data_IF_075466349451
#
_entry.id   IF_075466349451
#
_cell.length_a   1.000
_cell.length_b   1.000
_cell.length_c   1.000
_cell.angle_alpha   90.00
_cell.angle_beta   90.00
_cell.angle_gamma   90.00
#
_symmetry.space_group_name_H-M   'P 1'
#
loop_
_entity.id
_entity.type
_entity.pdbx_description
1 polymer ?
#
# COMPACT_ATOMS: atom_id res chain seq x y z
N UNK A 1 -2.83 -7.65 -20.04
CA UNK A 1 -3.34 -6.87 -18.83
C UNK A 1 -2.00 -6.88 -17.64
N UNK A 2 -1.54 -5.64 -17.37
CA UNK A 2 0.23 -5.52 -16.92
C UNK A 2 -0.75 -6.09 -15.34
N UNK A 3 -0.11 -6.93 -14.91
CA UNK A 3 0.02 -7.59 -13.13
C UNK A 3 1.62 -7.17 -12.72
N UNK A 4 1.17 -5.51 -12.56
CA UNK A 4 2.24 -5.12 -11.68
C UNK A 4 2.88 -6.00 -10.49
N UNK A 5 3.59 -6.89 -10.71
CA UNK A 5 4.38 -7.31 -10.15
C UNK A 5 5.24 -6.16 -9.21
N UNK A 6 4.69 -5.32 -8.01
CA UNK A 6 5.40 -4.13 -7.40
C UNK A 6 7.26 -5.05 -7.13
N UNK A 7 7.65 -5.31 -7.62
CA UNK A 7 9.41 -5.79 -7.29
C UNK A 7 9.41 -4.96 -5.63
N UNK A 8 9.80 -5.73 -4.44
CA UNK A 8 10.03 -5.00 -3.55
C UNK A 8 11.52 -4.52 -3.35
N UNK A 9 12.11 -4.46 -4.32
CA UNK A 9 13.39 -3.52 -5.23
C UNK A 9 13.47 -2.26 -5.37
N UNK A 10 12.03 -1.76 -5.78
CA UNK A 10 11.92 -0.74 -6.62
C UNK A 10 11.58 0.32 -5.63
N UNK A 11 10.64 -0.29 -4.55
CA UNK A 11 10.02 0.49 -3.40
C UNK A 11 11.52 1.02 -2.63
N UNK A 12 12.23 0.40 -2.55
CA UNK A 12 14.03 1.07 -1.66
C UNK A 12 14.41 2.36 -2.39
N UNK A 13 14.86 1.98 -3.95
CA UNK A 13 15.04 3.26 -4.79
C UNK A 13 14.06 4.65 -4.61
N UNK A 14 13.05 4.61 -3.82
CA UNK A 14 11.98 5.65 -4.41
C UNK A 14 12.45 6.98 -2.70
N UNK A 15 12.29 7.84 -3.30
CA UNK A 15 12.38 9.32 -2.11
C UNK A 15 11.55 9.14 -0.94
N UNK A 16 12.02 9.39 0.36
CA UNK A 16 11.39 9.24 1.09
C UNK A 16 10.17 10.07 1.34
N UNK A 17 10.21 11.42 -0.03
CA UNK A 17 9.08 12.01 0.20
C UNK A 17 7.84 11.23 -0.67
N UNK A 18 8.19 10.66 -2.00
CA UNK A 18 7.44 9.46 -2.62
C UNK A 18 6.70 8.25 -1.75
N UNK A 19 7.73 7.81 -0.63
CA UNK A 19 7.74 7.01 0.35
C UNK A 19 5.84 7.11 0.53
N UNK A 20 6.08 8.36 1.93
CA UNK A 20 5.01 9.13 1.91
C UNK A 20 3.84 9.28 1.02
N UNK A 21 4.01 9.56 0.18
CA UNK A 21 3.18 9.99 -0.70
C UNK A 21 2.20 8.40 -1.15
N UNK A 22 3.07 7.66 -1.17
CA UNK A 22 2.01 6.41 -1.69
C UNK A 22 1.71 5.55 -0.40
N UNK A 23 1.81 5.82 0.91
CA UNK A 23 1.65 5.38 2.14
C UNK A 23 -0.08 5.59 1.89
N UNK A 24 -0.14 7.68 2.20
CA UNK A 24 -1.40 7.98 1.92
C UNK A 24 -2.62 7.47 0.60
N UNK A 25 -1.99 7.28 -0.09
CA UNK A 25 -2.40 6.60 -1.25
C UNK A 25 -3.32 5.40 -1.19
N UNK A 26 -1.94 4.73 -0.73
CA UNK A 26 -2.77 2.97 -0.31
C UNK A 26 -3.63 2.78 0.89
N UNK A 27 -3.43 3.99 2.35
CA UNK A 27 -4.84 4.34 2.94
C UNK A 27 -5.44 4.58 2.55
N UNK A 28 -5.74 5.61 1.36
CA UNK A 28 -6.88 5.75 0.72
C UNK A 28 -7.70 4.90 0.03
N UNK A 29 -7.09 3.78 -0.78
CA UNK A 29 -7.56 2.49 -1.53
C UNK A 29 -7.58 1.79 -0.19
N UNK A 30 -7.33 1.66 0.63
CA UNK A 30 -7.75 0.52 2.15
C UNK A 30 -9.07 1.20 2.62
N UNK A 31 -9.10 2.78 2.65
CA UNK A 31 -10.79 3.16 3.24
C UNK A 31 -11.86 3.06 2.34
N UNK A 32 -11.73 3.08 0.81
CA UNK A 32 -12.39 2.59 -0.05
C UNK A 32 -13.05 1.30 -0.21
N UNK A 33 -11.91 0.41 0.26
CA UNK A 33 -11.91 -0.65 0.04
C UNK A 33 -13.08 -1.41 1.28
N UNK A 34 -12.70 -0.70 2.61
CA UNK A 34 -13.76 -0.96 3.59
C UNK A 34 -14.86 -0.27 3.57
N UNK A 35 -14.80 0.71 3.00
CA UNK A 35 -16.09 1.50 2.39
C UNK A 35 -17.17 0.67 1.78
N UNK A 36 -16.51 -0.29 0.80
CA UNK A 36 -17.42 -0.84 -0.65
C UNK A 36 -17.69 -1.91 0.80
N UNK A 37 -16.89 -2.61 1.37
CA UNK A 37 -17.22 -3.40 2.58
C UNK A 37 -18.53 -3.48 2.99
N UNK A 38 -18.59 -2.28 3.80
CA UNK A 38 -19.81 -1.52 4.58
C UNK A 38 -20.84 -0.98 3.66
N UNK A 39 -20.61 -0.73 2.46
CA UNK A 39 -21.97 -0.39 1.93
C UNK A 39 -22.39 -1.90 1.41
N UNK A 40 -22.04 -2.88 1.44
CA UNK A 40 -22.36 -4.65 0.66
C UNK A 40 -22.11 -3.88 -1.05
N UNK A 41 -21.52 -3.50 -1.54
CA UNK A 41 -20.83 -3.26 -2.68
C UNK A 41 -19.88 -4.40 -2.97
N UNK A 42 -19.98 -5.26 -4.37
CA UNK A 42 -18.80 -6.08 -4.93
C UNK A 42 -17.90 -5.40 -4.63
N UNK A 43 -16.65 -6.25 -4.24
CA UNK A 43 -15.45 -6.07 -4.06
C UNK A 43 -14.49 -6.96 -4.08
N UNK A 44 -13.54 -7.69 -4.11
CA UNK A 44 -12.61 -8.63 -4.11
C UNK A 44 -11.73 -8.39 -2.32
N UNK A 45 -12.10 -9.43 -1.91
CA UNK A 45 -12.38 -9.79 -0.22
C UNK A 45 -10.33 -9.66 -0.09
N UNK A 46 -9.56 -10.71 -0.69
CA UNK A 46 -8.10 -10.50 -0.77
C UNK A 46 -7.44 -9.03 -1.12
N UNK A 47 -7.93 -7.82 -1.61
CA UNK A 47 -7.59 -6.90 -1.92
C UNK A 47 -7.29 -5.97 -0.83
N UNK A 48 -7.93 -6.51 0.54
CA UNK A 48 -8.09 -5.54 1.46
C UNK A 48 -6.61 -5.93 2.49
N UNK A 49 -6.31 -7.37 2.28
CA UNK A 49 -5.28 -7.96 3.17
C UNK A 49 -3.93 -7.74 2.58
N UNK A 50 -4.00 -7.98 0.67
CA UNK A 50 -2.51 -7.38 0.42
C UNK A 50 -2.47 -5.63 0.64
N UNK A 51 -3.69 -4.94 0.52
CA UNK A 51 -3.19 -3.57 0.65
C UNK A 51 -2.71 -3.00 2.12
N UNK A 52 -2.93 -4.26 2.96
CA UNK A 52 -2.86 -3.56 4.39
C UNK A 52 -1.16 -4.49 4.42
N UNK A 53 -1.16 -5.10 3.96
CA UNK A 53 0.44 -5.76 3.96
C UNK A 53 1.69 -4.56 2.87
N UNK A 54 1.17 -4.08 1.84
CA UNK A 54 1.69 -3.05 0.76
C UNK A 54 2.08 -1.88 1.82
N UNK A 55 0.68 -1.50 2.78
CA UNK A 55 1.00 -0.30 4.04
C UNK A 55 2.54 -0.75 4.24
N UNK A 56 2.05 -1.88 5.55
CA UNK A 56 3.51 -2.22 6.35
C UNK A 56 4.36 -2.48 5.52
N UNK A 57 4.70 -2.44 4.64
CA UNK A 57 6.11 -3.11 3.77
C UNK A 57 6.81 -1.12 3.13
N UNK A 58 5.99 -0.24 2.65
CA UNK A 58 6.51 0.79 2.57
C UNK A 58 6.62 1.38 4.22
N UNK A 59 5.81 1.29 5.02
CA UNK A 59 5.97 1.76 6.59
C UNK A 59 7.55 1.42 7.06
N UNK A 60 8.11 -0.12 6.80
CA UNK A 60 9.13 -0.66 7.47
C UNK A 60 10.06 -0.30 6.75
N UNK A 61 9.80 0.09 5.27
CA UNK A 61 11.08 0.64 4.15
C UNK A 61 11.54 2.42 4.95
N UNK A 62 10.25 3.03 5.24
CA UNK A 62 10.45 4.19 5.73
C UNK A 62 11.22 4.31 6.96
N UNK A 63 10.71 3.41 7.96
CA UNK A 63 11.48 3.33 9.21
C UNK A 63 13.02 2.65 8.92
N UNK A 64 13.34 1.88 8.07
CA UNK A 64 14.59 1.65 7.75
C UNK A 64 15.44 2.39 7.33
N UNK A 65 14.83 3.41 6.82
CA UNK A 65 16.18 4.71 5.99
C UNK A 65 16.50 5.54 7.53
N UNK A 66 15.27 5.32 8.46
CA UNK A 66 15.43 6.78 9.53
C UNK A 66 16.45 6.19 10.85
N UNK A 67 16.87 4.78 11.04
CA UNK A 67 17.75 4.02 11.94
C UNK A 67 19.20 3.78 11.37
N UNK A 68 19.38 3.48 9.62
CA UNK A 68 20.30 3.84 9.24
C UNK A 68 20.86 5.62 8.97
#
# INVERSE_FOLDING_TARGET
>A
MKISNSNSNDNRLMSTQELVKEVKEAQKALFDLRFKKATRQPFKPHEIKATEKKIARLKTILRSKFIN
#
